data_IF_935078042782
#
_entry.id   IF_935078042782
#
_cell.length_a   1.000
_cell.length_b   1.000
_cell.length_c   1.000
_cell.angle_alpha   90.00
_cell.angle_beta   90.00
_cell.angle_gamma   90.00
#
_symmetry.space_group_name_H-M   'P 1'
#
loop_
_entity.id
_entity.type
_entity.pdbx_description
1 polymer ?
#
# COMPACT_ATOMS: atom_id res chain seq x y z
N UNK A 1 -9.72 -8.64 11.13
CA UNK A 1 -8.83 -8.96 9.83
C UNK A 1 -7.50 -8.60 10.22
N UNK A 2 -6.39 -8.74 8.92
CA UNK A 2 -5.06 -9.24 8.97
C UNK A 2 -4.27 -7.78 9.61
N UNK A 3 -3.35 -7.12 10.19
CA UNK A 3 -3.16 -6.11 9.97
C UNK A 3 -2.00 -5.46 9.53
N UNK A 4 -1.36 -6.77 9.06
CA UNK A 4 -0.63 -6.40 8.06
C UNK A 4 -0.34 -7.89 6.91
N UNK A 5 -0.99 -7.17 5.79
CA UNK A 5 -0.95 -8.00 4.51
C UNK A 5 0.17 -7.87 3.61
N UNK A 6 0.44 -9.04 2.94
CA UNK A 6 1.10 -9.04 1.59
C UNK A 6 1.07 -8.39 0.62
N UNK A 7 1.72 -7.87 -0.26
CA UNK A 7 1.30 -7.14 -1.46
C UNK A 7 0.13 -7.50 -2.23
N UNK A 8 0.04 -8.98 -2.26
CA UNK A 8 -1.08 -10.18 -3.23
C UNK A 8 -2.32 -9.73 -2.34
N UNK A 9 -2.10 -9.83 -1.28
CA UNK A 9 -3.32 -9.22 -0.06
C UNK A 9 -3.87 -7.79 -0.04
N UNK A 10 -3.11 -6.82 -0.13
CA UNK A 10 -3.48 -5.44 -0.32
C UNK A 10 -4.03 -5.40 -2.33
N UNK A 11 -3.35 -5.53 -2.56
CA UNK A 11 -3.94 -5.63 -4.07
C UNK A 11 -5.03 -6.11 -4.10
N UNK A 12 -5.64 -7.16 -3.66
CA UNK A 12 -6.95 -7.81 -3.56
C UNK A 12 -8.18 -7.51 -3.12
N UNK A 13 -7.93 -6.85 -1.93
CA UNK A 13 -8.58 -5.96 -1.13
C UNK A 13 -8.67 -4.49 -1.75
N UNK A 14 -7.79 -4.22 -2.30
CA UNK A 14 -7.68 -2.21 -2.84
C UNK A 14 -8.08 -2.36 -4.14
N UNK A 15 -8.33 -3.38 -4.90
CA UNK A 15 -8.23 -3.02 -6.50
C UNK A 15 -7.22 -2.65 -7.19
N UNK A 16 -5.75 -2.16 -6.50
CA UNK A 16 -5.08 -1.64 -7.11
C UNK A 16 -3.75 -3.04 -7.67
N UNK A 17 -3.19 -2.71 -9.00
CA UNK A 17 -2.22 -3.51 -9.45
C UNK A 17 -1.17 -3.79 -8.13
N UNK A 18 -0.69 -5.31 -8.22
CA UNK A 18 0.95 -5.78 -6.91
C UNK A 18 1.43 -4.62 -7.66
N UNK A 19 2.37 -4.84 -8.95
CA UNK A 19 2.90 -4.04 -9.83
C UNK A 19 2.89 -2.34 -9.22
N UNK A 20 1.76 -1.89 -9.45
CA UNK A 20 1.51 -0.24 -9.09
C UNK A 20 2.01 -0.31 -7.21
N UNK A 21 1.25 -1.41 -6.36
CA UNK A 21 2.07 -1.39 -5.40
C UNK A 21 3.69 -1.12 -5.03
N UNK A 22 3.91 -2.35 -5.72
CA UNK A 22 5.24 -2.57 -5.72
C UNK A 22 6.29 -1.73 -6.35
N UNK A 23 5.62 -0.46 -6.82
CA UNK A 23 6.29 0.40 -7.68
C UNK A 23 5.84 1.80 -6.15
N UNK A 24 4.89 1.84 -6.09
CA UNK A 24 4.70 2.51 -4.75
C UNK A 24 5.90 2.78 -3.82
N UNK A 25 5.81 1.49 -3.04
CA UNK A 25 6.62 1.27 -2.23
C UNK A 25 8.27 1.26 -2.52
N UNK A 26 8.48 1.83 -4.19
CA UNK A 26 10.35 1.89 -4.18
C UNK A 26 9.82 3.64 -4.56
N UNK A 27 9.12 4.38 -4.60
CA UNK A 27 9.22 5.75 -5.49
C UNK A 27 8.44 6.53 -4.52
N UNK A 28 7.47 6.10 -3.87
CA UNK A 28 6.71 7.12 -3.18
C UNK A 28 7.13 6.87 -1.51
N UNK A 29 7.86 7.69 -0.75
CA UNK A 29 8.41 7.64 0.33
C UNK A 29 6.83 7.64 1.76
N UNK A 30 5.81 8.47 1.26
CA UNK A 30 5.13 8.38 1.40
C UNK A 30 3.44 7.19 1.60
N UNK A 31 4.40 5.99 0.97
CA UNK A 31 3.29 4.88 0.90
C UNK A 31 3.59 4.06 2.64
N UNK A 32 2.60 3.50 2.75
CA UNK A 32 2.59 2.84 4.27
C UNK A 32 2.93 1.58 3.95
N UNK A 33 4.50 1.06 4.08
CA UNK A 33 5.05 -0.05 4.11
C UNK A 33 5.80 -0.39 5.11
N UNK A 34 6.18 -1.54 5.36
CA UNK A 34 6.80 -2.31 6.28
C UNK A 34 7.71 -2.83 5.42
N UNK A 35 8.98 -3.00 6.12
CA UNK A 35 9.92 -4.11 5.67
C UNK A 35 10.12 -5.06 6.60
N UNK A 36 10.30 -6.27 6.61
CA UNK A 36 10.72 -7.33 7.63
C UNK A 36 11.80 -8.48 7.08
N UNK A 37 12.67 -7.94 6.85
CA UNK A 37 13.86 -8.51 6.49
C UNK A 37 13.80 -8.35 4.76
N UNK A 38 13.78 -9.18 4.20
CA UNK A 38 13.48 -9.42 2.67
C UNK A 38 12.53 -9.32 2.29
N UNK A 39 11.12 -9.17 3.25
CA UNK A 39 9.93 -8.98 2.69
C UNK A 39 8.99 -8.04 3.26
N UNK A 40 8.08 -6.98 1.84
CA UNK A 40 7.48 -5.99 2.13
C UNK A 40 5.98 -6.18 2.67
N UNK A 41 5.75 -5.64 3.79
CA UNK A 41 4.16 -5.70 4.60
C UNK A 41 3.74 -4.41 4.19
N UNK A 42 2.14 -4.54 4.67
CA UNK A 42 1.69 -2.99 4.08
C UNK A 42 0.42 -3.21 5.42
N UNK A 43 0.89 -1.80 6.31
CA UNK A 43 -0.39 -2.10 7.28
C UNK A 43 -1.71 -1.37 6.54
N UNK A 44 -2.70 -2.70 6.55
CA UNK A 44 -3.72 -2.34 5.79
C UNK A 44 -4.53 -0.53 6.41
N UNK A 45 -4.56 -1.09 7.87
CA UNK A 45 -5.50 0.20 8.16
C UNK A 45 -4.66 1.85 7.99
N UNK A 46 -3.70 1.81 7.61
CA UNK A 46 -2.57 3.30 7.33
C UNK A 46 -2.66 3.15 6.03
N UNK A 47 -2.57 2.17 5.01
CA UNK A 47 -2.88 1.96 3.87
C UNK A 47 -4.35 2.60 3.11
N UNK A 48 -5.32 2.50 4.14
CA UNK A 48 -6.99 2.91 3.77
C UNK A 48 -6.91 4.33 3.70
N UNK A 49 -6.28 4.84 4.93
CA UNK A 49 -6.45 6.06 5.28
C UNK A 49 -5.75 6.84 4.26
N UNK A 50 -4.76 6.46 4.16
CA UNK A 50 -3.44 6.86 2.85
C UNK A 50 -4.36 6.93 1.10
N UNK A 51 -4.95 6.21 1.10
CA UNK A 51 -5.87 6.14 -0.11
C UNK A 51 -6.87 6.93 0.04
N UNK A 52 -7.52 7.51 1.23
CA UNK A 52 -8.12 8.09 0.99
C UNK A 52 -8.04 9.78 1.06
N UNK A 53 -6.99 10.06 1.60
CA UNK A 53 -6.03 11.08 1.79
C UNK A 53 -5.57 11.52 -0.06
N UNK A 54 -4.87 10.50 -0.57
CA UNK A 54 -4.45 10.40 -1.86
C UNK A 54 -5.84 10.92 -2.78
N UNK A 55 -6.95 10.28 -2.49
CA UNK A 55 -7.94 10.75 -3.87
C UNK A 55 -8.40 11.68 -3.39
N UNK A 56 -8.63 12.21 -2.53
CA UNK A 56 -9.00 13.33 -1.60
C UNK A 56 -8.04 14.76 -1.93
N UNK A 57 -6.56 14.42 -2.32
CA UNK A 57 -5.73 15.22 -2.82
C UNK A 57 -5.80 15.46 -4.42
N UNK A 58 -6.33 14.60 -5.04
CA UNK A 58 -6.04 13.95 -6.08
C UNK A 58 -5.26 13.67 -6.79
N UNK A 59 -4.00 12.50 -6.05
CA UNK A 59 -2.71 11.98 -6.53
C UNK A 59 -3.08 10.88 -7.73
N UNK A 60 -2.05 11.09 -8.47
CA UNK A 60 -1.94 10.00 -9.81
C UNK A 60 -0.98 9.13 -9.20
N UNK A 61 -1.77 8.12 -8.82
CA UNK A 61 -1.27 7.07 -8.05
C UNK A 61 -1.41 5.35 -9.08
#
# INVERSE_FOLDING_TARGET
MKLLCSIKETARQSGLGEHRIRHLVKTDPSFPYIRIGSTVKINYSVFSEWLEKASKEGRCI
#
